data_IF_177399336660
#
_entry.id   IF_177399336660
#
_cell.length_a   1.000
_cell.length_b   1.000
_cell.length_c   1.000
_cell.angle_alpha   90.00
_cell.angle_beta   90.00
_cell.angle_gamma   90.00
#
_symmetry.space_group_name_H-M   'P 1'
#
loop_
_entity.id
_entity.type
_entity.pdbx_description
1 polymer ?
#
# COMPACT_ATOMS: atom_id res chain seq x y z
N UNK A 1 -22.93 29.03 -10.53
CA UNK A 1 -21.63 28.78 -10.40
C UNK A 1 -20.96 28.46 -9.27
N UNK A 2 -21.07 29.40 -8.64
CA UNK A 2 -20.59 28.83 -6.77
C UNK A 2 -21.63 27.77 -6.40
N UNK A 3 -22.74 27.12 -6.60
CA UNK A 3 -22.96 26.32 -6.19
C UNK A 3 -22.77 25.07 -6.63
N UNK A 4 -22.48 24.79 -8.08
CA UNK A 4 -21.95 23.73 -8.73
C UNK A 4 -20.16 23.65 -7.90
N UNK A 5 -19.10 24.63 -8.03
CA UNK A 5 -18.04 24.37 -7.18
C UNK A 5 -18.29 23.20 -5.87
N UNK A 6 -19.05 24.13 -5.27
CA UNK A 6 -19.59 23.51 -3.72
C UNK A 6 -19.34 21.84 -4.18
N UNK A 7 -20.42 21.73 -4.97
CA UNK A 7 -21.27 20.23 -4.93
C UNK A 7 -19.99 19.19 -5.18
N UNK A 8 -19.48 19.57 -6.24
CA UNK A 8 -18.00 19.06 -6.67
C UNK A 8 -17.07 18.89 -5.77
N UNK A 9 -16.67 19.74 -4.98
CA UNK A 9 -15.54 19.53 -4.00
C UNK A 9 -16.32 18.60 -2.60
N UNK A 10 -17.66 18.52 -2.45
CA UNK A 10 -18.25 17.29 -1.85
C UNK A 10 -18.43 15.92 -2.11
N UNK A 11 -18.29 15.74 -3.46
CA UNK A 11 -18.36 14.28 -4.15
C UNK A 11 -17.20 13.80 -4.32
N UNK A 12 -16.17 14.97 -4.59
CA UNK A 12 -14.55 14.59 -4.09
C UNK A 12 -14.06 13.82 -2.84
N UNK A 13 -14.60 14.75 -2.11
CA UNK A 13 -14.32 14.18 -0.66
C UNK A 13 -14.82 13.22 0.07
N UNK A 14 -16.30 12.72 -0.29
CA UNK A 14 -16.76 11.52 -0.39
C UNK A 14 -16.36 10.43 -1.22
N UNK A 15 -15.80 10.40 -2.22
CA UNK A 15 -15.10 9.71 -3.01
C UNK A 15 -13.73 9.04 -2.41
N UNK A 16 -13.42 10.48 -2.10
CA UNK A 16 -11.91 9.91 -1.19
C UNK A 16 -12.20 9.31 -0.26
N UNK A 17 -12.88 9.57 0.80
CA UNK A 17 -13.49 8.88 2.00
C UNK A 17 -13.62 7.48 1.33
N UNK A 18 -14.13 7.30 0.58
CA UNK A 18 -14.66 5.98 0.11
C UNK A 18 -13.61 4.94 -0.21
N UNK A 19 -12.64 5.55 -0.53
CA UNK A 19 -11.75 5.05 -0.94
C UNK A 19 -10.46 4.48 -0.13
N UNK A 20 -10.65 5.43 0.83
CA UNK A 20 -9.68 4.95 2.36
C UNK A 20 -9.80 4.06 3.02
N UNK A 21 -11.52 4.29 2.76
CA UNK A 21 -12.67 2.73 3.85
C UNK A 21 -11.88 1.29 3.10
N UNK A 22 -11.97 1.24 1.93
CA UNK A 22 -11.49 0.04 1.29
C UNK A 22 -9.95 0.03 1.18
N UNK A 23 -9.27 1.11 1.14
CA UNK A 23 -8.09 0.83 0.79
C UNK A 23 -7.01 1.28 2.60
N UNK A 24 -8.13 1.21 3.53
CA UNK A 24 -7.55 0.92 4.98
C UNK A 24 -6.51 2.03 5.52
N UNK A 25 -6.89 3.05 5.17
CA UNK A 25 -6.12 4.00 5.24
C UNK A 25 -6.16 4.88 6.82
N UNK A 26 -5.36 5.42 7.07
CA UNK A 26 -5.31 5.84 8.72
C UNK A 26 -6.77 6.10 8.79
N UNK A 27 -7.12 5.77 9.76
CA UNK A 27 -8.80 5.73 10.64
C UNK A 27 -9.69 4.99 10.30
N UNK A 28 -9.58 4.16 9.11
CA UNK A 28 -10.34 3.21 8.61
C UNK A 28 -9.74 1.90 8.56
N UNK A 29 -9.02 1.57 8.73
CA UNK A 29 -7.88 0.52 8.37
C UNK A 29 -8.11 -0.43 9.83
N UNK A 30 -8.92 -0.52 10.69
CA UNK A 30 -9.26 -1.53 11.78
C UNK A 30 -9.24 -3.01 11.23
N UNK A 31 -10.28 -2.53 10.14
CA UNK A 31 -10.94 -4.17 9.67
C UNK A 31 -10.23 -4.77 8.97
N UNK A 32 -8.79 -4.33 8.30
CA UNK A 32 -8.03 -5.18 7.54
C UNK A 32 -7.21 -6.17 8.09
N UNK A 33 -6.82 -5.96 9.52
CA UNK A 33 -5.90 -6.96 9.91
C UNK A 33 -7.30 -8.44 10.91
N UNK A 34 -8.70 -7.94 10.97
CA UNK A 34 -9.85 -8.63 11.70
C UNK A 34 -10.03 -9.20 10.54
N UNK A 35 -10.27 -8.86 9.26
CA UNK A 35 -10.20 -10.20 8.56
C UNK A 35 -9.36 -11.29 7.39
N UNK A 36 -8.19 -11.22 8.67
CA UNK A 36 -7.25 -12.32 9.01
C UNK A 36 -7.71 -13.74 9.23
N UNK A 37 -9.06 -13.91 10.07
CA UNK A 37 -9.88 -14.71 10.42
C UNK A 37 -9.66 -15.80 9.37
N UNK A 38 -10.16 -15.78 8.15
CA UNK A 38 -10.46 -16.43 7.10
C UNK A 38 -9.12 -17.20 6.35
N UNK A 39 -9.29 -18.16 5.95
CA UNK A 39 -8.84 -18.59 4.58
C UNK A 39 -7.71 -18.35 4.03
N UNK A 40 -5.96 -18.77 4.16
CA UNK A 40 -4.96 -18.07 3.61
C UNK A 40 -5.20 -17.68 2.46
N UNK A 41 -5.63 -18.39 1.43
CA UNK A 41 -6.31 -18.56 -0.14
C UNK A 41 -7.03 -16.81 -0.20
N UNK A 42 -8.04 -16.88 0.76
CA UNK A 42 -9.08 -15.50 0.34
C UNK A 42 -8.25 -14.52 0.94
N UNK A 43 -7.32 -14.34 2.36
CA UNK A 43 -6.67 -13.51 2.73
C UNK A 43 -6.02 -12.36 1.55
N UNK A 44 -5.19 -13.58 0.64
CA UNK A 44 -4.49 -13.53 -0.89
C UNK A 44 -4.79 -12.56 -1.75
N UNK A 45 -6.50 -13.33 -1.91
CA UNK A 45 -7.11 -12.51 -2.94
C UNK A 45 -7.90 -11.09 -2.17
N UNK A 46 -7.88 -11.38 -0.69
CA UNK A 46 -8.43 -9.62 -0.61
C UNK A 46 -7.54 -8.54 -0.85
N UNK A 47 -6.08 -9.33 -0.16
CA UNK A 47 -5.00 -8.22 0.03
C UNK A 47 -3.97 -7.86 -0.48
N UNK A 48 -4.18 -9.16 -1.70
CA UNK A 48 -3.15 -8.94 -2.88
C UNK A 48 -3.34 -7.99 -4.06
N UNK A 49 -4.42 -8.29 -4.78
CA UNK A 49 -5.00 -7.39 -5.78
C UNK A 49 -6.03 -6.69 -5.94
N UNK A 50 -7.46 -7.39 -4.70
CA UNK A 50 -8.81 -6.78 -5.23
C UNK A 50 -9.46 -6.20 -4.29
N UNK A 51 -9.43 -6.22 -3.39
CA UNK A 51 -10.83 -5.43 -2.27
C UNK A 51 -9.78 -4.35 -2.05
N UNK A 52 -8.84 -4.24 -1.48
CA UNK A 52 -7.67 -3.38 -0.96
C UNK A 52 -7.00 -2.28 -2.55
N UNK A 53 -6.82 -2.66 -2.98
CA UNK A 53 -6.18 -1.91 -4.30
C UNK A 53 -7.24 -1.03 -5.18
N UNK A 54 -8.93 -1.46 -4.94
CA UNK A 54 -9.93 -0.79 -5.23
C UNK A 54 -9.78 0.64 -5.45
N UNK A 55 -9.58 0.97 -3.99
CA UNK A 55 -9.24 2.57 -3.65
C UNK A 55 -8.63 3.52 -4.13
N UNK A 56 -7.18 2.70 -4.58
CA UNK A 56 -5.91 3.51 -5.52
C UNK A 56 -6.31 3.56 -6.50
N UNK A 57 -6.36 2.37 -7.51
CA UNK A 57 -7.20 2.14 -8.94
C UNK A 57 -8.34 3.11 -9.12
N UNK A 58 -9.23 3.47 -8.17
CA UNK A 58 -10.63 4.44 -7.87
C UNK A 58 -9.68 5.67 -8.23
N UNK A 59 -8.60 6.04 -7.29
CA UNK A 59 -8.40 7.80 -7.58
C UNK A 59 -7.68 7.52 -8.69
N UNK A 60 -6.99 6.88 -9.05
CA UNK A 60 -5.73 6.96 -10.62
C UNK A 60 -7.12 7.06 -11.31
N UNK A 61 -8.17 6.48 -11.56
CA UNK A 61 -9.20 6.37 -12.58
C UNK A 61 -9.89 7.82 -12.64
N UNK A 62 -10.20 8.10 -11.58
CA UNK A 62 -10.54 9.83 -10.97
C UNK A 62 -9.91 10.71 -11.46
N UNK A 63 -8.39 10.68 -11.60
CA UNK A 63 -7.23 11.78 -11.94
C UNK A 63 -7.51 12.68 -12.42
N UNK A 64 -8.71 12.84 -13.51
CA UNK A 64 -8.91 13.96 -14.03
C UNK A 64 -9.96 14.65 -13.40
N UNK A 65 -10.57 14.28 -12.65
CA UNK A 65 -11.53 15.33 -11.64
C UNK A 65 -10.91 15.41 -10.36
N UNK A 66 -9.80 14.77 -9.79
CA UNK A 66 -9.14 15.03 -8.76
C UNK A 66 -7.92 16.04 -8.76
N UNK A 67 -7.67 15.82 -9.72
CA UNK A 67 -6.35 17.13 -10.11
C UNK A 67 -7.09 18.71 -10.45
N UNK A 68 -7.77 18.78 -10.40
CA UNK A 68 -8.51 20.27 -10.05
C UNK A 68 -9.23 20.97 -8.59
N UNK A 69 -8.82 19.67 -8.34
CA UNK A 69 -8.81 19.79 -6.09
C UNK A 69 -7.55 20.02 -5.57
N UNK A 70 -6.84 20.99 -5.12
CA UNK A 70 -5.14 20.65 -4.94
C UNK A 70 -5.38 20.35 -3.52
N UNK A 71 -6.02 20.91 -3.12
CA UNK A 71 -6.61 20.65 -1.38
C UNK A 71 -6.77 19.00 -1.07
N UNK A 72 -7.14 18.39 -2.38
CA UNK A 72 -7.66 17.39 -2.31
C UNK A 72 -6.48 16.35 -2.31
N UNK A 73 -6.02 16.31 -2.89
CA UNK A 73 -4.57 16.11 -3.08
C UNK A 73 -3.22 16.31 -2.11
N UNK A 74 -3.47 17.03 -1.44
CA UNK A 74 -2.70 17.69 -0.24
C UNK A 74 -3.15 16.60 0.98
N UNK A 75 -4.31 16.88 0.93
CA UNK A 75 -4.92 15.42 2.30
C UNK A 75 -4.19 14.09 1.78
N UNK A 76 -5.06 13.85 0.60
CA UNK A 76 -4.57 12.66 -0.32
C UNK A 76 -2.82 11.95 -0.16
N UNK A 77 -1.90 12.94 -0.38
CA UNK A 77 -0.55 13.04 0.04
C UNK A 77 -0.22 12.75 1.75
N UNK A 78 -1.18 13.19 2.78
CA UNK A 78 -0.18 13.30 3.66
C UNK A 78 -0.93 11.88 4.48
N UNK A 79 -2.49 11.95 4.22
CA UNK A 79 -3.31 11.07 4.68
C UNK A 79 -2.25 9.29 4.35
N UNK A 80 -1.18 8.94 3.13
CA UNK A 80 -1.29 7.78 2.60
C UNK A 80 0.25 8.18 2.89
N UNK A 81 0.63 9.06 3.17
CA UNK A 81 2.05 9.19 4.22
C UNK A 81 2.38 8.69 5.48
N UNK A 82 0.95 9.01 6.09
CA UNK A 82 1.15 8.86 7.70
C UNK A 82 0.44 7.62 7.60
N UNK A 83 -0.20 6.91 6.82
CA UNK A 83 -1.02 5.64 6.71
C UNK A 83 0.00 4.38 6.53
N UNK A 84 1.37 5.10 5.88
CA UNK A 84 2.38 4.38 5.23
C UNK A 84 3.23 4.35 6.57
N UNK A 85 3.86 5.27 7.30
CA UNK A 85 4.64 5.51 8.49
C UNK A 85 3.76 4.47 9.62
N UNK A 86 2.68 4.68 10.02
CA UNK A 86 1.84 4.09 11.01
C UNK A 86 1.50 2.37 11.14
N UNK A 87 1.57 2.00 9.22
CA UNK A 87 0.88 0.59 9.48
C UNK A 87 2.02 0.23 9.42
N UNK A 88 3.38 0.71 9.05
CA UNK A 88 4.77 -0.12 9.11
C UNK A 88 5.08 -0.48 10.74
N UNK A 89 5.05 0.74 11.80
CA UNK A 89 5.67 0.60 13.21
C UNK A 89 4.60 0.22 13.64
N UNK A 90 3.30 0.00 13.50
CA UNK A 90 2.50 -1.03 14.04
C UNK A 90 2.42 -2.72 13.67
N UNK A 91 2.76 -2.97 12.20
CA UNK A 91 3.16 -3.81 11.91
C UNK A 91 4.46 -4.96 12.52
N UNK A 92 5.51 -3.99 12.70
CA UNK A 92 6.88 -4.60 13.62
C UNK A 92 6.45 -5.31 15.20
N UNK A 93 5.48 -4.70 15.30
CA UNK A 93 4.72 -5.08 16.67
C UNK A 93 3.73 -6.16 16.73
N UNK A 94 3.29 -6.89 15.82
CA UNK A 94 2.72 -8.03 15.67
C UNK A 94 3.55 -9.34 15.28
N UNK A 95 3.20 -9.99 16.37
CA UNK A 95 3.68 -11.46 16.40
C UNK A 95 2.99 -12.53 15.20
N UNK A 96 1.83 -12.33 15.29
CA UNK A 96 1.04 -13.10 13.87
C UNK A 96 1.22 -13.26 12.46
N UNK A 97 2.08 -14.03 11.67
CA UNK A 97 1.96 -14.10 10.77
C UNK A 97 1.04 -13.17 9.62
N UNK A 98 -0.13 -13.75 9.50
CA UNK A 98 -1.23 -12.85 8.85
C UNK A 98 -1.22 -11.21 9.49
N UNK A 99 -0.93 -11.00 10.42
CA UNK A 99 -1.35 -10.04 10.57
C UNK A 99 0.06 -9.07 10.15
N UNK A 100 1.13 -9.54 10.53
CA UNK A 100 2.68 -8.69 10.11
C UNK A 100 2.30 -8.33 8.74
N UNK A 101 1.65 -9.57 7.24
CA UNK A 101 1.78 -9.45 6.14
C UNK A 101 0.50 -8.53 5.77
N UNK A 102 -0.32 -8.12 6.65
CA UNK A 102 -1.88 -7.17 6.62
C UNK A 102 -1.11 -6.01 6.96
N UNK A 103 -0.57 -5.82 7.70
CA UNK A 103 -0.19 -4.51 8.39
C UNK A 103 0.95 -4.17 7.10
N UNK A 104 1.81 -4.45 6.47
CA UNK A 104 2.71 -4.53 5.78
C UNK A 104 2.35 -3.92 4.26
N UNK A 105 0.81 -4.22 4.30
CA UNK A 105 -0.28 -4.29 2.82
C UNK A 105 -0.86 -2.74 2.56
N UNK A 106 -1.25 -2.31 4.40
CA UNK A 106 -1.60 -1.41 4.26
C UNK A 106 -0.48 -0.04 4.55
N UNK A 107 0.99 -0.18 5.03
CA UNK A 107 1.91 0.44 4.67
C UNK A 107 2.06 1.04 2.80
N UNK A 108 1.77 -0.22 2.04
CA UNK A 108 1.73 -0.21 0.86
C UNK A 108 1.29 0.54 -0.33
N UNK A 109 -0.29 0.25 0.32
CA UNK A 109 -1.35 0.93 -0.05
C UNK A 109 -1.15 2.32 0.46
N UNK A 110 -0.56 2.76 1.68
CA UNK A 110 -0.21 4.38 2.34
C UNK A 110 0.85 4.95 0.85
N UNK A 111 1.89 3.98 0.63
CA UNK A 111 2.87 4.54 -0.49
C UNK A 111 1.86 5.04 -2.10
N UNK A 112 1.41 3.78 -1.97
CA UNK A 112 0.14 4.36 -3.45
C UNK A 112 -0.53 5.58 -3.28
N UNK A 113 -0.87 6.17 -2.31
CA UNK A 113 -2.18 7.10 -1.89
C UNK A 113 -1.19 7.88 -2.21
N UNK A 114 0.08 8.00 -0.95
CA UNK A 114 1.07 9.07 -1.13
C UNK A 114 1.49 9.53 -3.27
N UNK A 115 1.71 8.49 -3.55
CA UNK A 115 1.95 8.56 -5.48
C UNK A 115 1.06 9.25 -6.04
N UNK A 116 -0.50 8.61 -5.61
CA UNK A 116 -1.34 9.02 -6.20
C UNK A 116 -1.78 10.74 -5.82
N UNK A 117 -1.30 11.40 -4.57
CA UNK A 117 -1.71 12.60 -4.00
C UNK A 117 -0.53 13.85 -4.67
N UNK A 118 0.81 13.16 -5.15
CA UNK A 118 2.06 14.00 -5.66
C UNK A 118 1.32 13.91 -7.54
N UNK A 119 0.26 13.10 -7.81
CA UNK A 119 0.28 13.34 -9.48
C UNK A 119 0.51 11.97 -9.89
N UNK A 120 1.40 11.46 -9.64
CA UNK A 120 2.62 10.20 -10.10
C UNK A 120 1.64 8.56 -9.85
N UNK A 121 0.46 9.24 -10.80
CA UNK A 121 -0.43 7.94 -10.91
C UNK A 121 -0.08 6.55 -11.47
N UNK A 122 0.97 7.00 -12.96
CA UNK A 122 1.67 6.12 -13.24
C UNK A 122 2.45 5.37 -12.30
N UNK A 123 3.11 5.58 -11.16
CA UNK A 123 4.17 5.25 -10.48
C UNK A 123 3.13 4.36 -9.69
N UNK A 124 2.14 4.75 -9.17
CA UNK A 124 1.22 3.96 -8.04
C UNK A 124 0.89 3.18 -8.63
N UNK A 125 0.17 2.88 -9.81
CA UNK A 125 -0.21 2.20 -10.72
C UNK A 125 0.43 0.90 -11.12
N UNK A 126 1.49 1.18 -11.76
CA UNK A 126 2.83 0.02 -11.72
C UNK A 126 3.70 -0.17 -10.55
N UNK A 127 3.42 0.40 -8.93
CA UNK A 127 3.69 -0.38 -7.94
C UNK A 127 2.61 -1.48 -7.56
N UNK A 128 1.45 -0.45 -7.57
CA UNK A 128 -0.06 -1.62 -7.72
C UNK A 128 0.08 -2.83 -8.57
N UNK A 129 1.20 -2.96 -9.61
CA UNK A 129 0.98 -4.67 -10.19
C UNK A 129 1.72 -5.30 -9.53
N UNK A 130 2.99 -4.79 -9.20
CA UNK A 130 3.73 -5.55 -8.46
C UNK A 130 3.95 -5.86 -7.59
N UNK A 131 3.18 -4.98 -6.33
CA UNK A 131 2.29 -5.50 -5.41
C UNK A 131 1.28 -6.38 -5.36
N UNK A 132 0.42 -6.76 -6.22
CA UNK A 132 0.15 -7.62 -6.10
C UNK A 132 0.71 -8.85 -6.64
N UNK A 133 1.46 -9.11 -6.85
CA UNK A 133 1.89 -10.05 -7.18
C UNK A 133 3.09 -10.66 -5.63
N UNK A 134 4.21 -10.13 -5.42
CA UNK A 134 4.73 -10.31 -3.99
C UNK A 134 3.73 -10.54 -3.19
N UNK A 135 2.87 -10.11 -2.93
CA UNK A 135 1.91 -9.72 -2.10
C UNK A 135 1.26 -11.29 -2.21
N UNK A 136 0.74 -11.81 -3.36
CA UNK A 136 -0.17 -13.10 -3.44
C UNK A 136 0.73 -13.98 -2.92
N UNK A 137 2.48 -14.06 -3.23
CA UNK A 137 3.42 -15.07 -3.05
C UNK A 137 3.26 -15.04 -1.84
N UNK A 138 3.99 -13.90 -0.54
CA UNK A 138 3.63 -13.71 0.91
C UNK A 138 2.61 -14.52 1.32
N UNK A 139 1.37 -14.50 0.59
CA UNK A 139 0.16 -14.60 1.70
C UNK A 139 0.37 -16.51 1.37
N UNK A 140 0.50 -16.60 0.19
CA UNK A 140 -0.07 -17.97 -0.24
C UNK A 140 1.62 -18.91 0.54
N UNK A 141 2.46 -18.30 0.79
CA UNK A 141 3.56 -18.60 1.12
C UNK A 141 3.46 -18.94 2.64
N UNK A 142 2.99 -18.09 3.44
CA UNK A 142 2.39 -18.03 4.54
C UNK A 142 1.47 -19.06 5.11
N UNK A 143 0.51 -19.21 4.01
CA UNK A 143 -0.64 -20.15 4.29
C UNK A 143 -0.10 -21.98 3.94
N UNK A 144 0.99 -21.98 3.30
CA UNK A 144 1.58 -23.13 3.24
C UNK A 144 2.63 -23.39 4.53
N UNK A 145 3.39 -22.21 5.59
CA UNK A 145 3.88 -22.54 6.54
C UNK A 145 2.92 -22.60 7.82
N UNK A 146 1.93 -21.94 7.64
CA UNK A 146 1.02 -22.44 8.62
C UNK A 146 0.77 -23.86 8.78
N UNK A 147 0.42 -24.49 7.27
CA UNK A 147 -0.59 -25.73 7.34
C UNK A 147 0.59 -26.86 7.67
N UNK A 148 2.48 -26.23 7.03
CA UNK A 148 2.77 -27.46 7.85
C UNK A 148 3.19 -26.98 9.12
N UNK A 149 2.52 -26.02 9.99
CA UNK A 149 2.91 -26.21 11.42
C UNK A 149 1.68 -27.14 12.05
N UNK A 150 0.69 -27.55 11.42
CA UNK A 150 -0.46 -27.91 11.81
C UNK A 150 -1.38 -26.66 12.67
N UNK A 151 -1.31 -25.43 11.58
CA UNK A 151 -2.42 -24.29 11.90
C UNK A 151 -1.78 -23.13 13.06
N UNK A 152 -0.16 -23.70 13.43
CA UNK A 152 0.37 -22.20 14.15
C UNK A 152 0.84 -20.91 13.13
N UNK A 153 0.34 -19.46 14.30
CA UNK A 153 0.21 -18.55 13.35
C UNK A 153 1.57 -17.54 14.21
N UNK A 154 1.61 -18.05 15.13
CA UNK A 154 2.29 -16.69 16.22
C UNK A 154 3.93 -17.77 15.84
N UNK A 155 4.55 -16.05 15.43
CA UNK A 155 5.94 -16.34 14.40
C UNK A 155 7.08 -16.68 15.65
N UNK A 156 6.76 -16.64 17.05
CA UNK A 156 7.95 -17.22 18.33
C UNK A 156 7.52 -18.53 18.25
N UNK A 157 6.47 -19.24 17.90
CA UNK A 157 6.54 -20.64 17.86
C UNK A 157 6.89 -21.04 16.44
N UNK A 158 7.41 -20.37 15.45
CA UNK A 158 8.05 -21.21 14.56
C UNK A 158 9.36 -21.47 14.19
N UNK A 159 10.13 -21.75 13.82
CA UNK A 159 11.63 -22.23 13.46
C UNK A 159 12.11 -23.29 12.87
N UNK A 160 13.12 -23.24 12.14
CA UNK A 160 14.04 -24.23 11.46
C UNK A 160 13.42 -24.64 10.38
N UNK A 161 12.28 -24.44 9.86
CA UNK A 161 11.39 -24.56 8.86
C UNK A 161 12.19 -25.04 7.77
N UNK A 162 12.79 -24.49 6.92
CA UNK A 162 13.92 -24.47 5.88
C UNK A 162 14.09 -25.82 5.32
N UNK A 163 14.25 -26.64 6.47
CA UNK A 163 14.69 -28.18 6.16
C UNK A 163 13.33 -29.28 5.60
N UNK A 164 12.38 -28.62 6.16
CA UNK A 164 10.66 -29.10 5.95
C UNK A 164 10.53 -28.76 4.75
N UNK A 165 10.26 -27.35 4.20
CA UNK A 165 9.46 -26.99 3.16
C UNK A 165 10.99 -26.28 2.42
N UNK A 166 11.67 -26.50 1.85
CA UNK A 166 12.66 -25.43 1.65
C UNK A 166 12.35 -24.71 0.16
N UNK A 167 11.46 -25.14 -0.61
CA UNK A 167 10.50 -24.33 -1.82
C UNK A 167 10.26 -23.43 -1.36
N UNK A 168 8.87 -23.54 0.12
CA UNK A 168 8.42 -22.57 0.81
C UNK A 168 9.20 -21.59 1.06
N UNK A 169 10.43 -21.81 1.82
CA UNK A 169 11.17 -20.86 2.46
C UNK A 169 11.93 -20.08 1.28
N UNK A 170 12.28 -20.60 0.23
CA UNK A 170 12.99 -19.77 -1.03
C UNK A 170 12.03 -18.91 -1.14
N UNK A 171 10.58 -19.31 -1.65
CA UNK A 171 9.69 -17.94 -2.01
C UNK A 171 9.20 -16.77 -0.79
N UNK A 172 9.32 -17.65 0.26
CA UNK A 172 9.49 -16.42 1.44
C UNK A 172 10.54 -15.74 0.84
N UNK A 173 11.43 -16.15 1.02
CA UNK A 173 12.77 -14.96 1.09
C UNK A 173 12.32 -13.87 -0.42
N UNK A 174 12.22 -14.62 -1.30
CA UNK A 174 12.24 -13.53 -2.94
C UNK A 174 11.25 -12.81 -2.78
N UNK A 175 9.93 -13.67 -1.99
CA UNK A 175 9.01 -12.70 -1.39
C UNK A 175 9.45 -11.25 -0.59
N UNK A 176 9.93 -11.70 0.08
CA UNK A 176 10.63 -10.57 1.00
C UNK A 176 11.51 -9.43 0.63
N UNK A 177 12.41 -9.93 -0.51
CA UNK A 177 13.31 -9.40 -0.82
C UNK A 177 12.85 -8.23 -1.36
N UNK A 178 11.56 -8.87 -2.51
CA UNK A 178 10.66 -7.67 -3.72
C UNK A 178 10.28 -6.86 -2.57
N UNK A 179 9.49 -6.92 -1.48
CA UNK A 179 9.14 -6.28 -0.82
C UNK A 179 9.97 -5.09 -0.11
N UNK A 180 10.96 -5.65 0.30
CA UNK A 180 12.15 -4.85 1.26
C UNK A 180 12.50 -3.58 -0.07
N UNK A 181 12.65 -4.02 -1.67
CA UNK A 181 12.96 -2.97 -2.07
C UNK A 181 14.69 -3.62 -2.77
N UNK A 182 14.44 -4.76 -2.52
CA UNK A 182 16.00 -5.07 -2.95
C UNK A 182 16.49 -4.73 -4.31
N UNK A 183 17.98 -4.31 -4.60
CA UNK A 183 18.09 -4.31 -6.13
C UNK A 183 17.88 -5.70 -7.17
N UNK A 184 17.07 -5.38 -7.99
CA UNK A 184 17.12 -6.32 -9.15
C UNK A 184 15.47 -7.32 -8.76
N UNK A 185 14.53 -6.13 -8.34
CA UNK A 185 13.51 -6.88 -7.57
C UNK A 185 12.47 -6.12 -8.16
N UNK A 186 11.19 -6.41 -8.52
CA UNK A 186 10.35 -5.35 -9.05
C UNK A 186 10.00 -4.26 -7.99
N UNK A 187 9.78 -4.71 -7.00
CA UNK A 187 9.03 -3.83 -5.82
C UNK A 187 10.80 -2.61 -5.60
N UNK A 188 11.91 -2.88 -5.91
CA UNK A 188 13.22 -1.65 -6.15
C UNK A 188 12.57 -0.76 -6.76
N UNK A 189 12.38 -1.27 -7.93
CA UNK A 189 11.78 -0.28 -9.51
C UNK A 189 10.82 0.86 -9.23
N UNK A 190 9.73 -0.11 -8.70
CA UNK A 190 8.38 0.63 -8.30
C UNK A 190 8.36 1.31 -7.17
N UNK A 191 9.08 1.45 -6.04
CA UNK A 191 9.02 2.15 -4.96
C UNK A 191 10.60 3.34 -5.53
N UNK A 192 11.25 3.23 -5.94
CA UNK A 192 11.97 4.44 -6.42
C UNK A 192 11.59 5.06 -7.21
N UNK A 193 10.51 4.62 -8.22
CA UNK A 193 9.56 5.94 -8.83
C UNK A 193 8.82 7.10 -8.61
N UNK A 194 7.89 6.01 -7.18
CA UNK A 194 7.68 6.62 -6.41
C UNK A 194 8.09 7.75 -5.50
N UNK A 195 9.19 7.69 -5.35
CA UNK A 195 10.35 8.41 -4.63
C UNK A 195 10.69 9.76 -4.98
N UNK A 196 11.08 9.31 -6.55
CA UNK A 196 11.50 10.26 -7.51
C UNK A 196 10.64 10.97 -8.16
N UNK A 197 9.58 10.60 -8.47
CA UNK A 197 7.87 11.68 -8.29
C UNK A 197 8.21 12.65 -7.34
N UNK A 198 7.94 12.13 -6.04
CA UNK A 198 7.33 12.61 -4.90
C UNK A 198 8.76 13.90 -4.80
N UNK A 199 10.21 13.69 -4.72
CA UNK A 199 11.04 14.56 -4.67
C UNK A 199 11.28 15.51 -5.89
N UNK A 200 10.96 15.24 -7.38
CA UNK A 200 10.65 15.93 -8.08
C UNK A 200 9.22 16.91 -8.04
N UNK A 201 8.66 16.89 -7.58
CA UNK A 201 7.12 17.64 -6.95
C UNK A 201 7.44 18.21 -5.88
N UNK A 202 8.78 17.94 -4.87
CA UNK A 202 9.29 18.51 -3.74
C UNK A 202 10.22 20.05 -4.23
N UNK A 203 10.91 19.79 -5.42
CA UNK A 203 11.76 20.81 -6.34
C UNK A 203 10.89 21.83 -6.42
N UNK A 204 9.96 21.43 -7.14
CA UNK A 204 8.82 22.32 -7.96
C UNK A 204 8.13 23.60 -7.20
N UNK A 205 7.82 23.07 -6.11
CA UNK A 205 7.10 23.77 -4.86
C UNK A 205 7.97 24.49 -4.06
N UNK A 206 9.34 24.60 -4.39
CA UNK A 206 10.31 24.79 -3.54
C UNK A 206 10.65 26.43 -4.37
N UNK A 207 10.10 27.40 -4.25
CA UNK A 207 10.45 28.83 -5.32
C UNK A 207 11.85 29.01 -4.89
N UNK A 208 12.10 29.05 -6.68
CA UNK A 208 13.38 29.00 -6.88
C UNK A 208 13.90 30.01 -6.68
N UNK A 209 15.42 30.55 -6.47
CA UNK A 209 15.93 31.58 -6.01
C UNK A 209 15.84 33.10 -7.06
N UNK A 210 15.84 31.94 -8.79
CA UNK A 210 15.39 33.35 -9.31
C UNK A 210 14.03 33.63 -9.59
N UNK A 211 12.77 33.51 -8.81
CA UNK A 211 11.48 33.95 -8.33
C UNK A 211 11.27 34.93 -7.39
N UNK A 212 12.70 35.24 -7.01
CA UNK A 212 12.45 36.50 -6.23
C UNK A 212 12.82 37.50 -6.79
N UNK A 213 13.05 37.60 -7.93
CA UNK A 213 13.44 38.91 -9.05
C UNK A 213 12.89 39.09 -9.80
N UNK A 214 11.29 39.60 -9.84
CA UNK A 214 10.18 40.29 -10.46
C UNK A 214 9.68 41.31 -9.30
#
# INVERSE_FOLDING_TARGET
RSCLVGSEMCIRDRLFIGAMGKSAQLGLHTWLPDAMEGPTPVSALIHAATMVTAGVFLICRLSPVIEYAPVALDIITFVGALTAIFAATVGMTQFDIKRVIAYSTCSQLGYMFFAAGVSAYPAAMFHLTTHAFFKALLFLGAGSVIHALSNEQDLRNMGGIWRQIPVTYAIMWIGSLALAGFPFFAGFYSKDMILEAAYGCLLYTSPSPRDKTV
#
